data_IF_695932030491
#
_entry.id   IF_695932030491
#
_cell.length_a   1.000
_cell.length_b   1.000
_cell.length_c   1.000
_cell.angle_alpha   90.00
_cell.angle_beta   90.00
_cell.angle_gamma   90.00
#
_symmetry.space_group_name_H-M   'P 1'
#
loop_
_entity.id
_entity.type
_entity.pdbx_description
1 polymer ?
#
# COMPACT_ATOMS: atom_id res chain seq x y z
N UNK A 1 5.07 12.81 5.80
CA UNK A 1 4.93 10.97 5.59
C UNK A 1 4.08 10.31 4.54
N UNK A 2 3.06 10.45 4.10
CA UNK A 2 2.25 10.01 2.91
C UNK A 2 2.82 10.39 2.12
N UNK A 3 2.62 11.65 1.66
CA UNK A 3 3.34 11.92 0.34
C UNK A 3 4.48 10.95 -0.07
N UNK A 4 6.01 11.34 1.02
CA UNK A 4 6.63 10.67 0.11
C UNK A 4 6.62 9.09 0.27
N UNK A 5 5.37 8.41 0.50
CA UNK A 5 5.34 7.15 0.38
C UNK A 5 4.58 7.27 -0.95
N UNK A 6 4.03 7.91 -1.07
CA UNK A 6 3.73 7.90 -2.66
C UNK A 6 4.32 8.33 -3.75
N UNK A 7 5.41 8.85 -3.58
CA UNK A 7 6.16 8.85 -4.35
C UNK A 7 7.23 8.14 -4.20
N UNK A 8 7.56 7.20 -3.08
CA UNK A 8 8.51 6.32 -3.30
C UNK A 8 7.49 4.92 -4.29
N UNK A 9 5.94 4.59 -3.72
CA UNK A 9 5.25 3.56 -4.28
C UNK A 9 5.11 4.29 -6.12
N UNK A 10 5.46 5.31 -6.13
CA UNK A 10 5.45 5.47 -7.61
C UNK A 10 6.39 4.65 -8.65
N UNK A 11 7.72 5.62 -7.33
CA UNK A 11 9.03 5.37 -8.42
C UNK A 11 9.28 3.48 -8.26
N UNK A 12 8.68 2.95 -7.37
CA UNK A 12 8.83 1.44 -7.42
C UNK A 12 7.64 0.99 -8.65
N UNK A 13 7.36 1.28 -8.88
CA UNK A 13 5.47 1.07 -9.03
C UNK A 13 5.76 -0.45 -10.29
N UNK A 14 6.54 -0.68 -11.12
CA UNK A 14 7.28 -1.82 -12.14
C UNK A 14 7.62 -2.77 -11.68
N UNK A 15 8.03 -3.21 -10.69
CA UNK A 15 8.89 -3.49 -9.63
C UNK A 15 7.78 -4.44 -8.44
N UNK A 16 7.34 -5.62 -9.21
CA UNK A 16 6.01 -5.88 -8.25
C UNK A 16 7.00 -6.42 -6.32
N UNK A 17 7.95 -6.95 -6.61
CA UNK A 17 8.33 -7.16 -5.30
C UNK A 17 9.01 -5.96 -4.75
N UNK A 18 9.30 -4.94 -5.15
CA UNK A 18 9.95 -3.87 -4.54
C UNK A 18 8.86 -3.29 -3.82
N UNK A 19 7.57 -2.65 -4.87
CA UNK A 19 6.47 -2.06 -4.44
C UNK A 19 5.83 -2.78 -3.28
N UNK A 20 5.98 -4.39 -3.17
CA UNK A 20 5.25 -4.93 -2.31
C UNK A 20 5.75 -4.69 -0.75
N UNK A 21 7.50 -4.55 -0.87
CA UNK A 21 8.44 -4.22 0.25
C UNK A 21 7.62 -2.60 0.79
N UNK A 22 7.82 -2.08 0.02
CA UNK A 22 7.52 -0.11 0.27
C UNK A 22 6.19 -0.42 0.65
N UNK A 23 5.61 -0.95 -0.11
CA UNK A 23 3.80 -0.45 0.66
C UNK A 23 3.93 -1.17 1.86
N UNK A 24 4.21 -2.54 2.53
CA UNK A 24 4.41 -2.65 4.10
C UNK A 24 5.07 -1.62 5.12
N UNK A 25 6.40 -1.48 3.94
CA UNK A 25 7.15 -0.18 4.91
C UNK A 25 5.96 1.25 5.32
N UNK A 26 6.16 1.58 4.33
CA UNK A 26 4.81 2.79 4.15
C UNK A 26 3.52 2.49 5.20
N UNK A 27 2.82 1.36 5.14
CA UNK A 27 1.37 1.12 6.19
C UNK A 27 2.15 0.84 7.59
N UNK A 28 3.52 0.85 7.86
CA UNK A 28 4.23 0.58 9.12
C UNK A 28 4.54 2.19 9.79
N UNK A 29 5.26 2.52 9.11
CA UNK A 29 5.25 4.04 9.43
C UNK A 29 4.23 5.17 9.41
N UNK A 30 3.14 4.93 9.19
CA UNK A 30 1.95 5.65 8.61
C UNK A 30 1.47 5.71 10.30
N UNK A 31 0.43 6.78 10.51
CA UNK A 31 -0.77 6.84 11.82
C UNK A 31 -2.20 6.03 11.05
N UNK A 32 -2.97 5.41 11.89
CA UNK A 32 -4.35 4.91 11.30
C UNK A 32 -4.84 5.38 9.97
N UNK A 33 -5.24 6.82 10.31
CA UNK A 33 -5.37 8.18 9.34
C UNK A 33 -4.94 8.05 8.41
N UNK A 34 -3.52 8.19 8.27
CA UNK A 34 -2.55 8.33 6.49
C UNK A 34 -2.64 6.59 6.74
N UNK A 35 -2.58 5.64 6.94
CA UNK A 35 -2.85 4.41 6.34
C UNK A 35 -3.99 4.17 5.72
N UNK A 36 -5.38 4.55 5.80
CA UNK A 36 -6.44 4.52 5.22
C UNK A 36 -6.27 5.25 3.92
N UNK A 37 -5.88 6.68 3.76
CA UNK A 37 -5.73 7.52 2.99
C UNK A 37 -4.90 6.95 1.57
N UNK A 38 -3.32 6.37 2.71
CA UNK A 38 -2.56 5.71 1.63
C UNK A 38 -3.32 4.61 0.25
N UNK A 39 -4.24 3.45 1.51
CA UNK A 39 -5.21 2.14 1.01
C UNK A 39 -5.44 2.79 0.14
N UNK A 40 -6.23 3.56 0.48
CA UNK A 40 -7.77 4.28 -0.89
C UNK A 40 -6.94 4.78 -1.92
N UNK A 41 -5.89 5.32 -1.79
CA UNK A 41 -5.17 6.22 -3.40
C UNK A 41 -4.00 4.47 -4.01
N UNK A 42 -3.64 3.93 -3.25
CA UNK A 42 -2.93 2.57 -3.93
C UNK A 42 -3.89 2.05 -4.52
N UNK A 43 -4.98 1.36 -4.19
CA UNK A 43 -6.46 0.53 -4.82
C UNK A 43 -6.96 1.73 -5.86
N UNK A 44 -6.80 2.86 -6.00
CA UNK A 44 -7.01 3.82 -6.98
C UNK A 44 -6.04 4.15 -8.43
N UNK A 45 -5.36 3.84 -8.32
CA UNK A 45 -3.86 4.05 -8.60
C UNK A 45 -3.17 2.81 -9.33
N UNK A 46 -3.06 1.72 -8.53
CA UNK A 46 -1.89 0.55 -9.03
C UNK A 46 -2.93 -0.57 -8.72
N UNK A 47 -4.08 -0.97 -8.57
CA UNK A 47 -5.04 -1.94 -8.44
C UNK A 47 -4.86 -2.65 -9.84
N UNK A 48 -5.52 -2.11 -10.62
CA UNK A 48 -5.08 -2.81 -12.33
C UNK A 48 -4.03 -3.37 -12.54
N UNK A 49 -2.67 -3.07 -11.81
CA UNK A 49 -1.36 -3.85 -12.06
C UNK A 49 -0.77 -4.68 -10.47
N UNK A 50 -0.84 -4.03 -9.24
CA UNK A 50 -0.94 -5.04 -8.49
C UNK A 50 -1.92 -5.55 -7.24
N UNK A 51 -2.96 -5.41 -8.28
CA UNK A 51 -4.39 -6.18 -7.32
C UNK A 51 -4.40 -7.25 -6.31
N UNK A 52 -3.18 -7.99 -7.04
CA UNK A 52 -2.73 -9.30 -5.69
C UNK A 52 -1.89 -8.93 -4.58
N UNK A 53 -0.59 -8.03 -4.79
CA UNK A 53 -0.31 -7.09 -3.40
C UNK A 53 -1.39 -6.65 -2.95
N UNK A 54 -1.89 -5.65 -3.44
CA UNK A 54 -2.73 -4.88 -2.60
C UNK A 54 -3.66 -5.71 -1.62
N UNK A 55 -4.32 -6.46 -2.32
CA UNK A 55 -4.99 -7.15 -1.67
C UNK A 55 -4.65 -7.98 -0.85
N UNK A 56 -3.42 -8.62 -0.88
CA UNK A 56 -2.81 -9.43 0.21
C UNK A 56 -2.20 -8.78 1.20
N UNK A 57 -1.98 -7.36 1.06
CA UNK A 57 -1.55 -6.67 1.80
C UNK A 57 -2.43 -5.68 3.03
N UNK A 58 -3.55 -5.47 2.56
CA UNK A 58 -4.47 -4.63 2.97
C UNK A 58 -5.55 -5.48 3.51
N UNK A 59 -5.82 -6.77 2.58
CA UNK A 59 -7.06 -8.22 3.59
C UNK A 59 -6.20 -9.04 4.86
N UNK A 60 -5.36 -8.73 4.62
CA UNK A 60 -4.34 -9.49 5.68
C UNK A 60 -4.66 -8.68 7.02
N UNK A 61 -4.59 -7.51 7.17
CA UNK A 61 -4.81 -6.94 8.62
C UNK A 61 -6.32 -6.73 8.73
N UNK A 62 -7.06 -7.05 7.63
CA UNK A 62 -8.69 -6.67 7.98
C UNK A 62 -9.46 -8.45 8.37
N UNK A 63 -8.62 -9.21 8.30
CA UNK A 63 -8.97 -10.75 8.47
C UNK A 63 -8.78 -11.09 10.21
N UNK A 64 -8.20 -10.08 11.17
CA UNK A 64 -8.09 -10.83 12.05
C UNK A 64 -9.36 -9.78 13.35
N UNK A 65 -9.89 -9.53 12.91
CA UNK A 65 -10.98 -8.80 13.93
C UNK A 65 -12.71 -9.44 13.28
N UNK A 66 -12.80 -10.90 13.25
CA UNK A 66 -13.95 -11.32 13.27
C UNK A 66 -13.96 -12.18 14.55
#
# INVERSE_FOLDING_TARGET
MLESCKIVLNGVRDDKQLFRKELIKSLAWLNTNDQKQLSRWVKENFYNQHADVINEILLTKYDYAS
#
